data_IF_931753316643
#
_entry.id   IF_931753316643
#
_cell.length_a   1.000
_cell.length_b   1.000
_cell.length_c   1.000
_cell.angle_alpha   90.00
_cell.angle_beta   90.00
_cell.angle_gamma   90.00
#
_symmetry.space_group_name_H-M   'P 1'
#
loop_
_entity.id
_entity.type
_entity.pdbx_description
1 polymer ?
#
# COMPACT_ATOMS: atom_id res chain seq x y z
N UNK A 1 29.18 -17.47 8.13
CA UNK A 1 29.01 -16.17 7.44
C UNK A 1 27.69 -15.27 7.76
N UNK A 2 28.38 -14.32 8.53
CA UNK A 2 27.86 -13.02 9.07
C UNK A 2 26.44 -12.65 7.93
N UNK A 3 25.23 -13.04 8.39
CA UNK A 3 24.10 -12.38 7.25
C UNK A 3 24.24 -11.56 7.01
N UNK A 4 24.23 -10.23 6.51
CA UNK A 4 24.21 -8.71 6.50
C UNK A 4 22.38 -8.79 6.88
N UNK A 5 22.54 -7.82 8.51
CA UNK A 5 21.18 -7.74 8.38
C UNK A 5 19.98 -6.57 7.71
N UNK A 6 19.43 -6.65 7.39
CA UNK A 6 18.52 -5.51 6.45
C UNK A 6 18.36 -4.51 7.68
N UNK A 7 18.75 -3.31 6.85
CA UNK A 7 18.66 -1.74 8.03
C UNK A 7 17.33 -0.98 7.02
N UNK A 8 16.68 -1.81 6.57
CA UNK A 8 15.40 -1.21 6.12
C UNK A 8 13.85 -1.95 6.41
N UNK A 9 12.87 -1.54 6.52
CA UNK A 9 11.65 -2.03 6.67
C UNK A 9 11.51 -2.46 5.97
N UNK A 10 10.35 -3.65 6.18
CA UNK A 10 9.29 -4.14 4.46
C UNK A 10 8.20 -3.59 4.43
N UNK A 11 8.04 -2.38 3.73
CA UNK A 11 6.82 -1.75 4.65
C UNK A 11 5.74 -2.39 2.63
N UNK A 12 5.84 -2.87 2.07
CA UNK A 12 4.65 -3.32 0.97
C UNK A 12 4.97 -4.90 0.69
N UNK A 13 4.22 -5.16 1.82
CA UNK A 13 3.90 -6.88 1.75
C UNK A 13 2.35 -7.59 1.78
N UNK A 14 1.73 -8.78 0.94
CA UNK A 14 1.14 -9.12 1.11
C UNK A 14 0.19 -10.46 1.85
N UNK A 15 -0.55 -10.67 2.16
CA UNK A 15 -0.62 -11.90 3.07
C UNK A 15 -1.94 -12.93 2.22
N UNK A 16 -2.14 -13.75 2.98
CA UNK A 16 -3.57 -14.54 2.38
C UNK A 16 -4.62 -13.90 2.69
N UNK A 17 -4.84 -13.12 3.50
CA UNK A 17 -5.63 -12.18 3.70
C UNK A 17 -6.04 -11.06 1.77
N UNK A 18 -4.81 -10.56 1.34
CA UNK A 18 -5.31 -10.14 0.38
C UNK A 18 -5.60 -11.63 -0.96
N UNK A 19 -6.89 -11.69 -1.22
CA UNK A 19 -7.28 -12.21 -1.91
C UNK A 19 -7.07 -12.72 -3.26
N UNK A 20 -6.64 -14.08 -3.35
CA UNK A 20 -5.93 -14.30 -4.87
C UNK A 20 -4.72 -13.63 -5.30
N UNK A 21 -3.92 -12.89 -4.58
CA UNK A 21 -2.85 -12.62 -4.48
C UNK A 21 -1.54 -12.51 -3.81
N UNK A 22 -1.72 -13.47 -2.74
CA UNK A 22 -0.88 -13.95 -1.81
C UNK A 22 -1.07 -15.34 -1.14
N UNK A 23 -0.64 -16.48 -1.00
CA UNK A 23 -0.55 -17.83 -0.42
C UNK A 23 -0.27 -17.43 1.11
N UNK A 24 0.99 -16.45 1.63
CA UNK A 24 1.73 -16.09 2.79
C UNK A 24 1.17 -16.28 3.51
N UNK A 25 0.91 -16.81 5.27
CA UNK A 25 0.85 -16.51 5.64
C UNK A 25 1.16 -15.23 6.94
N UNK A 26 0.49 -14.15 7.69
CA UNK A 26 0.97 -13.50 8.62
C UNK A 26 2.26 -14.40 9.46
N UNK A 27 2.06 -15.25 9.91
CA UNK A 27 3.29 -16.22 10.97
C UNK A 27 4.63 -15.97 9.99
N UNK A 28 4.64 -16.31 7.98
CA UNK A 28 5.25 -16.83 7.37
C UNK A 28 6.18 -15.38 6.96
N UNK A 29 5.41 -14.25 7.25
CA UNK A 29 5.83 -12.95 6.51
C UNK A 29 6.31 -12.44 7.56
N UNK A 30 5.99 -12.36 9.54
CA UNK A 30 6.87 -12.66 10.28
C UNK A 30 8.24 -12.63 10.55
N UNK A 31 8.57 -14.02 10.07
CA UNK A 31 9.68 -15.12 10.16
C UNK A 31 10.02 -14.96 9.13
N UNK A 32 10.11 -14.59 8.16
CA UNK A 32 10.73 -13.87 7.23
C UNK A 32 11.35 -12.54 7.80
N UNK A 33 10.79 -12.02 8.08
CA UNK A 33 11.21 -10.91 8.54
C UNK A 33 12.34 -10.60 9.66
N UNK A 34 12.03 -11.46 10.52
CA UNK A 34 12.97 -12.20 11.21
C UNK A 34 14.32 -12.62 10.68
N UNK A 35 14.44 -13.41 9.82
CA UNK A 35 15.58 -14.28 8.98
C UNK A 35 16.38 -13.19 8.68
N UNK A 36 15.71 -12.25 7.94
CA UNK A 36 16.14 -11.19 7.18
C UNK A 36 16.85 -10.10 8.22
N UNK A 37 16.73 -9.77 9.47
CA UNK A 37 16.82 -8.94 10.53
C UNK A 37 16.49 -7.52 10.10
N UNK A 38 15.07 -7.72 9.55
CA UNK A 38 14.60 -6.18 9.47
C UNK A 38 14.46 -6.04 10.71
N UNK A 39 13.75 -4.48 10.83
CA UNK A 39 13.81 -3.97 12.10
C UNK A 39 12.05 -3.46 12.48
N UNK A 40 11.47 -3.75 10.95
CA UNK A 40 9.91 -3.19 10.97
C UNK A 40 9.95 -4.07 9.58
N UNK A 41 8.32 -4.61 9.69
CA UNK A 41 7.32 -5.02 9.03
C UNK A 41 6.29 -4.33 8.72
N UNK A 42 5.64 -4.21 7.59
CA UNK A 42 4.03 -3.73 6.99
C UNK A 42 3.22 -5.01 6.99
N UNK A 43 2.07 -4.60 7.33
CA UNK A 43 0.70 -5.48 6.81
C UNK A 43 0.12 -4.73 5.66
N UNK A 44 -0.23 -4.74 4.29
CA UNK A 44 -0.74 -3.73 3.71
C UNK A 44 -1.76 -4.99 2.35
N UNK A 45 -1.98 -5.49 2.81
CA UNK A 45 -3.15 -6.26 2.20
C UNK A 45 -4.54 -5.89 0.88
N UNK A 46 -4.44 -6.00 0.27
CA UNK A 46 -5.19 -5.64 -0.63
C UNK A 46 -7.30 -4.94 0.37
N UNK A 47 -6.89 -4.12 0.48
CA UNK A 47 -8.26 -3.23 0.46
C UNK A 47 -8.95 -3.53 1.71
N UNK A 48 -7.96 -4.37 2.20
CA UNK A 48 -8.56 -4.76 4.35
C UNK A 48 -7.36 -5.11 4.64
N UNK A 49 -7.96 -4.85 6.78
CA UNK A 49 -6.78 -5.00 7.70
C UNK A 49 -7.38 -6.37 8.51
N UNK A 50 -7.89 -7.01 7.74
CA UNK A 50 -8.43 -8.54 9.03
C UNK A 50 -7.16 -8.91 9.62
N UNK A 51 -6.17 -8.96 9.21
CA UNK A 51 -4.73 -10.10 9.18
C UNK A 51 -4.17 -9.07 10.91
N UNK A 52 -4.71 -8.22 10.70
CA UNK A 52 -3.54 -7.01 11.65
C UNK A 52 -3.67 -7.26 13.48
N UNK A 53 -4.31 -7.80 14.00
CA UNK A 53 -4.33 -9.04 15.32
C UNK A 53 -3.57 -10.04 14.92
N UNK A 54 -3.65 -10.54 14.52
CA UNK A 54 -2.56 -11.69 14.86
C UNK A 54 -0.61 -11.41 14.24
N UNK A 55 -1.15 -10.15 13.19
CA UNK A 55 0.25 -9.65 12.50
C UNK A 55 0.73 -8.94 13.76
N UNK A 56 0.17 -8.37 14.91
CA UNK A 56 0.96 -7.65 16.13
C UNK A 56 1.57 -8.42 16.95
N UNK A 57 0.27 -9.09 17.11
CA UNK A 57 0.73 -10.76 17.95
C UNK A 57 2.18 -11.29 17.30
N UNK A 58 2.16 -11.49 16.46
CA UNK A 58 3.70 -12.42 15.82
C UNK A 58 5.03 -11.52 16.20
N UNK A 59 4.57 -10.55 15.49
CA UNK A 59 5.78 -9.26 15.07
C UNK A 59 5.95 -9.05 16.86
N UNK A 60 4.97 -8.82 17.98
CA UNK A 60 5.62 -8.61 19.64
C UNK A 60 6.49 -10.00 19.95
N UNK A 61 6.00 -11.10 19.62
CA UNK A 61 6.73 -12.20 19.82
C UNK A 61 8.25 -12.60 18.99
N UNK A 62 8.17 -12.25 18.09
CA UNK A 62 9.37 -12.20 16.37
C UNK A 62 10.45 -10.66 17.73
N UNK A 63 9.81 -9.74 18.31
CA UNK A 63 10.65 -8.64 18.52
C UNK A 63 10.78 -7.53 17.54
N UNK A 64 9.78 -7.70 16.48
CA UNK A 64 9.69 -6.88 15.51
C UNK A 64 8.81 -5.97 15.54
N UNK A 65 8.85 -4.60 14.99
CA UNK A 65 7.96 -3.55 14.46
C UNK A 65 6.91 -3.70 14.01
N UNK A 66 5.98 -3.83 14.48
CA UNK A 66 4.59 -4.14 13.04
C UNK A 66 4.36 -2.54 12.81
N UNK A 67 3.98 -2.64 11.70
CA UNK A 67 3.60 -1.37 11.11
C UNK A 67 1.91 -1.77 9.97
N UNK A 68 1.11 -1.08 10.48
CA UNK A 68 -0.22 -1.24 10.00
C UNK A 68 -1.16 -0.67 8.93
N UNK A 69 -1.11 -1.30 8.02
CA UNK A 69 -1.43 -0.58 6.95
C UNK A 69 -2.87 -1.22 5.82
N UNK A 70 -2.35 -0.58 4.77
CA UNK A 70 -3.14 -1.36 3.58
C UNK A 70 -3.11 -0.57 2.11
N UNK A 71 -3.04 -1.73 1.08
CA UNK A 71 -2.99 -1.21 0.12
C UNK A 71 -4.69 -0.88 -0.89
N UNK A 72 -4.49 0.25 -0.70
CA UNK A 72 -5.99 0.60 -1.46
C UNK A 72 -6.56 0.71 -2.21
N UNK A 73 -7.18 0.56 -3.04
CA UNK A 73 -7.73 1.24 -4.63
C UNK A 73 -8.52 2.07 -4.64
N UNK A 74 -7.80 3.44 -5.46
CA UNK A 74 -8.36 4.40 -5.37
C UNK A 74 -9.11 4.73 -6.97
N UNK A 75 -10.18 5.47 -6.67
CA UNK A 75 -11.22 5.53 -8.01
C UNK A 75 -10.00 6.68 -8.94
N UNK A 76 -9.73 6.64 -9.98
CA UNK A 76 -9.23 7.95 -10.39
C UNK A 76 -10.16 8.19 -11.89
N UNK A 77 -11.58 8.84 -11.88
CA UNK A 77 -11.91 9.07 -13.25
C UNK A 77 -11.93 7.84 -14.19
N UNK A 78 -12.40 7.92 -15.22
CA UNK A 78 -12.53 6.70 -16.52
C UNK A 78 -11.53 5.89 -16.17
N UNK A 79 -10.24 5.89 -15.49
CA UNK A 79 -9.19 4.89 -15.78
C UNK A 79 -9.08 4.03 -15.28
N UNK A 80 -9.65 3.67 -14.27
CA UNK A 80 -10.34 2.25 -13.27
C UNK A 80 -9.38 2.78 -11.78
N UNK A 81 -8.71 1.66 -11.21
CA UNK A 81 -8.62 1.87 -10.18
C UNK A 81 -6.70 1.88 -9.98
N UNK A 82 -6.45 3.39 -8.98
CA UNK A 82 -4.73 2.64 -9.11
C UNK A 82 -4.92 2.33 -7.39
N UNK A 83 -3.68 1.61 -7.03
CA UNK A 83 -2.99 1.72 -5.77
C UNK A 83 -2.26 2.43 -5.34
N UNK A 84 -2.16 2.64 -3.77
CA UNK A 84 -2.04 3.68 -2.67
C UNK A 84 -1.82 2.59 -1.40
N UNK A 85 -0.46 2.58 -0.82
CA UNK A 85 -0.50 2.48 0.19
C UNK A 85 -0.43 3.47 1.11
N UNK A 86 -1.54 2.98 2.66
CA UNK A 86 -1.97 4.11 3.76
C UNK A 86 -0.96 3.29 4.85
N UNK A 87 -0.53 3.97 5.39
CA UNK A 87 0.40 3.30 6.57
C UNK A 87 0.31 4.00 7.97
N UNK A 88 -0.16 3.35 9.06
CA UNK A 88 -0.80 3.75 10.11
C UNK A 88 0.51 4.75 10.93
N UNK A 89 0.77 5.79 11.60
CA UNK A 89 1.82 6.26 12.44
C UNK A 89 1.63 5.93 13.92
N UNK A 90 0.26 6.08 14.12
CA UNK A 90 -0.06 5.79 15.62
C UNK A 90 -1.47 5.54 15.80
N UNK A 91 -1.99 5.38 16.94
CA UNK A 91 -3.53 4.73 17.52
C UNK A 91 -5.08 5.85 16.33
N UNK A 92 -4.15 7.23 16.41
CA UNK A 92 -5.44 8.07 15.90
C UNK A 92 -5.37 7.45 14.28
N UNK A 93 -4.17 7.73 13.63
CA UNK A 93 -3.89 6.92 12.17
C UNK A 93 -4.40 5.51 12.15
N UNK A 94 -4.36 4.59 13.20
CA UNK A 94 -4.97 3.02 13.06
C UNK A 94 -6.14 3.14 12.98
N UNK A 95 -7.45 4.35 13.88
CA UNK A 95 -8.60 4.63 13.91
C UNK A 95 -9.23 4.73 12.19
N UNK A 96 -8.59 6.35 11.75
CA UNK A 96 -9.07 6.69 10.69
C UNK A 96 -8.66 5.49 9.59
N UNK A 97 -7.49 4.86 9.32
CA UNK A 97 -7.23 3.84 8.58
C UNK A 97 -9.01 2.78 8.53
N UNK A 98 -9.20 2.57 9.88
CA UNK A 98 -9.93 1.43 9.71
C UNK A 98 -11.31 1.80 9.51
N UNK A 99 -11.38 3.36 9.57
CA UNK A 99 -13.07 3.60 9.26
C UNK A 99 -12.83 3.63 7.13
N UNK A 100 -11.76 4.57 7.20
CA UNK A 100 -11.14 4.46 5.56
C UNK A 100 -11.83 3.29 5.25
N UNK A 101 -11.11 1.98 5.67
CA UNK A 101 -11.62 0.61 5.10
C UNK A 101 -12.53 0.37 5.19
N UNK A 102 -13.33 0.59 6.15
CA UNK A 102 -14.86 0.21 6.41
C UNK A 102 -15.80 1.14 5.17
N UNK A 103 -15.30 2.17 4.65
CA UNK A 103 -16.53 2.96 3.84
C UNK A 103 -16.07 2.67 2.50
N UNK A 104 -14.68 2.31 2.33
CA UNK A 104 -14.49 1.45 0.95
C UNK A 104 -14.75 0.29 1.11
N UNK A 105 -15.46 -0.76 1.91
CA UNK A 105 -16.16 -2.28 1.46
C UNK A 105 -17.64 -1.65 1.04
N UNK A 106 -18.31 -0.82 1.91
CA UNK A 106 -19.39 -0.02 1.56
C UNK A 106 -19.33 0.15 -0.41
N UNK A 107 -18.21 0.46 -0.94
CA UNK A 107 -18.13 0.71 -2.48
C UNK A 107 -17.41 -0.26 -3.15
N UNK A 108 -18.26 -1.29 -2.97
CA UNK A 108 -17.39 -3.01 -3.78
C UNK A 108 -17.66 -2.39 -5.34
N UNK A 109 -17.02 -2.75 -6.32
CA UNK A 109 -17.23 -2.50 -7.49
C UNK A 109 -16.62 -3.93 -8.00
N UNK A 110 -16.95 -4.82 -8.59
CA UNK A 110 -15.82 -6.14 -9.32
C UNK A 110 -15.57 -6.88 -8.40
N UNK A 111 -15.99 -6.70 -6.84
CA UNK A 111 -15.41 -7.64 -5.75
C UNK A 111 -14.63 -6.79 -5.44
N UNK A 112 -14.14 -5.76 -5.68
CA UNK A 112 -13.31 -4.63 -4.94
C UNK A 112 -13.75 -3.46 -3.99
N UNK A 113 -13.00 -3.30 -2.78
CA UNK A 113 -12.85 -2.15 -2.42
C UNK A 113 -12.66 -0.92 -2.79
N UNK A 114 -13.39 0.18 -2.78
CA UNK A 114 -13.45 1.07 -3.85
C UNK A 114 -13.05 2.52 -2.61
N UNK A 115 -11.96 3.23 -2.66
CA UNK A 115 -11.88 4.54 -1.94
C UNK A 115 -12.07 5.69 -3.32
N UNK A 116 -11.90 6.60 -3.04
CA UNK A 116 -11.81 7.94 -3.80
C UNK A 116 -11.17 9.28 -3.07
N UNK A 117 -11.03 10.10 -3.42
CA UNK A 117 -10.52 11.51 -3.27
C UNK A 117 -11.75 12.10 -2.18
N UNK A 118 -12.15 12.04 -2.49
CA UNK A 118 -13.32 12.47 -1.08
C UNK A 118 -13.26 11.85 0.20
N UNK A 119 -13.09 10.26 -0.03
CA UNK A 119 -12.43 9.51 1.46
C UNK A 119 -11.29 9.66 1.95
N UNK A 120 -10.78 10.00 1.13
CA UNK A 120 -9.04 10.18 1.36
C UNK A 120 -9.09 12.20 2.32
N UNK A 121 -10.26 12.54 1.56
CA UNK A 121 -9.84 13.83 1.84
C UNK A 121 -10.75 13.69 3.58
N UNK A 122 -12.14 12.99 3.58
CA UNK A 122 -12.70 12.87 4.49
C UNK A 122 -11.94 12.43 6.20
N UNK A 123 -11.34 11.15 5.79
CA UNK A 123 -10.14 10.58 6.74
C UNK A 123 -9.02 10.67 6.98
N UNK A 124 -8.15 12.11 6.04
CA UNK A 124 -6.51 12.23 6.19
C UNK A 124 -6.53 13.36 5.74
N UNK A 125 -7.37 14.15 5.01
CA UNK A 125 -7.44 15.58 4.93
C UNK A 125 -7.11 16.28 6.37
N UNK A 126 -7.23 17.67 5.63
CA UNK A 126 -6.55 18.57 6.71
C UNK A 126 -8.12 18.82 8.26
N UNK A 127 -7.67 18.73 9.13
CA UNK A 127 -8.90 18.88 10.11
C UNK A 127 -9.25 17.61 10.36
N UNK A 128 -9.07 16.38 9.92
CA UNK A 128 -9.10 14.72 9.93
C UNK A 128 -8.54 13.87 11.36
N UNK A 129 -9.05 13.29 12.18
CA UNK A 129 -8.25 12.31 12.91
C UNK A 129 -7.28 11.80 12.02
N UNK A 130 -6.79 11.28 11.06
CA UNK A 130 -5.69 10.65 10.27
C UNK A 130 -4.59 11.63 9.37
N UNK A 131 -5.31 12.84 9.63
CA UNK A 131 -4.56 13.69 9.18
C UNK A 131 -3.12 14.25 9.35
N UNK A 132 -1.54 13.99 9.07
CA UNK A 132 -0.23 13.87 10.00
C UNK A 132 -0.40 12.63 10.80
N UNK A 133 -1.01 11.74 10.92
CA UNK A 133 -1.29 10.20 11.82
C UNK A 133 -1.10 9.12 10.74
N UNK A 134 -0.99 9.08 9.48
CA UNK A 134 -0.83 8.22 8.48
C UNK A 134 -0.10 8.74 7.24
N UNK A 135 0.63 7.68 6.77
CA UNK A 135 1.97 7.91 5.71
C UNK A 135 0.87 6.75 4.71
N UNK A 136 1.25 7.77 3.49
CA UNK A 136 1.14 7.41 1.86
C UNK A 136 2.41 7.09 1.22
N UNK A 137 2.31 5.87 0.55
CA UNK A 137 2.98 5.84 -0.75
C UNK A 137 2.45 5.25 -1.65
N UNK A 138 3.43 5.62 -3.39
CA UNK A 138 2.79 5.46 -4.47
C UNK A 138 2.61 3.89 -4.97
N UNK A 139 2.46 2.83 -3.89
CA UNK A 139 2.73 1.48 -3.78
C UNK A 139 3.45 0.73 -4.94
N UNK A 140 2.70 0.47 -6.12
CA UNK A 140 3.55 -0.54 -7.16
C UNK A 140 3.30 0.00 -8.23
N UNK A 141 3.78 -0.68 -9.36
CA UNK A 141 3.62 -0.09 -11.24
C UNK A 141 1.65 0.19 -11.33
N UNK A 142 1.27 -0.38 -10.61
CA UNK A 142 -0.45 0.33 -10.70
C UNK A 142 -0.42 1.51 -9.53
N UNK A 143 0.44 2.24 -8.85
CA UNK A 143 0.12 3.14 -7.97
C UNK A 143 0.03 4.63 -9.42
N UNK A 144 -0.41 5.61 -8.63
CA UNK A 144 -0.67 6.90 -9.71
C UNK A 144 0.47 7.55 -9.86
N UNK A 145 1.30 7.40 -9.46
CA UNK A 145 3.11 8.26 -9.79
C UNK A 145 3.38 7.07 -10.52
N UNK A 146 3.88 5.68 -10.78
CA UNK A 146 3.58 5.06 -11.83
C UNK A 146 2.94 5.18 -13.08
N UNK A 147 2.14 5.01 -12.86
CA UNK A 147 1.09 5.00 -14.21
C UNK A 147 1.32 6.80 -15.01
N UNK A 148 1.43 7.58 -14.34
CA UNK A 148 1.93 9.25 -14.69
C UNK A 148 3.53 9.00 -15.86
N UNK A 149 4.22 8.09 -15.35
CA UNK A 149 5.73 8.15 -15.34
C UNK A 149 5.36 7.24 -16.36
N UNK A 150 4.45 5.79 -16.80
CA UNK A 150 4.39 5.33 -17.95
C UNK A 150 3.57 5.88 -18.97
N UNK A 151 2.68 7.19 -18.31
CA UNK A 151 2.18 7.95 -19.78
C UNK A 151 3.12 8.96 -20.59
N UNK A 152 4.27 9.26 -19.63
CA UNK A 152 5.18 10.23 -20.02
C UNK A 152 5.57 9.40 -21.04
N UNK A 153 6.70 8.77 -20.61
CA UNK A 153 7.51 7.28 -21.30
C UNK A 153 6.79 7.45 -22.92
N UNK A 154 5.71 7.32 -23.24
CA UNK A 154 5.09 6.62 -24.06
C UNK A 154 4.79 8.16 -25.16
N UNK A 155 4.82 9.11 -24.53
CA UNK A 155 4.60 10.63 -24.95
C UNK A 155 6.08 10.46 -25.91
N UNK A 156 7.20 10.76 -24.86
CA UNK A 156 8.31 10.81 -25.03
C UNK A 156 9.00 10.26 -26.02
N UNK A 157 8.73 8.82 -26.12
CA UNK A 157 9.05 7.73 -27.32
C UNK A 157 8.46 8.17 -28.65
N UNK A 158 7.32 8.59 -28.83
CA UNK A 158 6.82 9.41 -30.03
C UNK A 158 7.09 10.42 -30.48
N UNK A 159 7.35 11.58 -29.49
CA UNK A 159 7.80 12.53 -29.78
C UNK A 159 9.73 12.51 -30.66
N UNK A 160 10.25 11.16 -29.90
CA UNK A 160 11.56 11.01 -30.15
C UNK A 160 11.58 10.33 -31.58
N UNK A 161 10.64 9.04 -31.96
CA UNK A 161 9.82 9.17 -33.31
C UNK A 161 9.45 9.65 -34.10
N UNK A 162 9.04 10.82 -33.76
CA UNK A 162 8.91 11.99 -35.09
C UNK A 162 9.75 12.95 -35.02
N UNK A 163 10.99 13.21 -34.54
CA UNK A 163 11.86 13.68 -34.92
C UNK A 163 12.88 12.96 -35.57
N UNK A 164 13.19 11.38 -35.69
CA UNK A 164 14.00 10.46 -36.08
C UNK A 164 13.13 11.02 -37.67
N UNK A 165 11.95 10.96 -37.75
CA UNK A 165 11.56 10.87 -39.30
C UNK A 165 11.83 12.33 -39.79
N UNK A 166 11.77 13.33 -39.08
CA UNK A 166 12.13 14.65 -39.63
C UNK A 166 13.64 14.61 -40.18
N UNK A 167 14.64 14.41 -39.77
CA UNK A 167 16.24 13.92 -39.57
C UNK A 167 16.34 13.10 -40.88
N UNK A 168 15.34 12.51 -41.53
CA UNK A 168 15.63 11.22 -42.51
C UNK A 168 15.43 11.81 -43.86
#
# INVERSE_FOLDING_TARGET
MERSRVKYGLLHNHTMESRRDSAMSVQTLVDRAKELGAPAVALTDHGVMTGYIDFARCCEEAGIKPVVGVEAYIEEGSEGRKHLILMSKNDKGFRALSKFTTDTQHRLANGFARGNKELLMRYFGPGSEGHGNVIATSACVQGVLASIVLANRSVDDDINKLREQQDG
#
